data_IF_386409819707
#
_entry.id   IF_386409819707
#
_cell.length_a   1.000
_cell.length_b   1.000
_cell.length_c   1.000
_cell.angle_alpha   90.00
_cell.angle_beta   90.00
_cell.angle_gamma   90.00
#
_symmetry.space_group_name_H-M   'P 1'
#
loop_
_entity.id
_entity.type
_entity.pdbx_description
1 polymer ?
#
# COMPACT_ATOMS: atom_id res chain seq x y z
N UNK A 1 -9.23 -0.37 -28.60
CA UNK A 1 -9.99 -1.25 -27.39
C UNK A 1 -9.60 -0.70 -26.08
N UNK A 2 -9.71 -0.46 -25.05
CA UNK A 2 -8.99 -0.20 -23.74
C UNK A 2 -9.18 -1.22 -22.70
N UNK A 3 -9.64 -2.46 -23.30
CA UNK A 3 -10.21 -3.54 -22.41
C UNK A 3 -8.77 -4.03 -21.56
N UNK A 4 -7.94 -4.54 -21.97
CA UNK A 4 -6.66 -4.74 -20.99
C UNK A 4 -6.19 -3.86 -19.74
N UNK A 5 -6.38 -2.39 -20.37
CA UNK A 5 -5.93 -1.24 -19.20
C UNK A 5 -7.06 -1.88 -17.83
N UNK A 6 -8.52 -1.94 -18.47
CA UNK A 6 -9.38 -1.92 -17.77
C UNK A 6 -9.39 -3.18 -16.96
N UNK A 7 -9.09 -4.18 -17.41
CA UNK A 7 -8.69 -5.40 -16.35
C UNK A 7 -7.66 -5.24 -15.52
N UNK A 8 -6.57 -4.82 -15.98
CA UNK A 8 -5.28 -4.46 -14.78
C UNK A 8 -5.22 -3.61 -13.67
N UNK A 9 -6.31 -2.51 -13.79
CA UNK A 9 -7.05 -1.69 -12.99
C UNK A 9 -8.26 -2.47 -12.25
N UNK A 10 -8.91 -3.00 -12.62
CA UNK A 10 -10.04 -3.82 -11.53
C UNK A 10 -9.33 -5.12 -11.60
N UNK A 11 -8.53 -5.56 -11.34
CA UNK A 11 -7.32 -6.05 -10.85
C UNK A 11 -6.91 -5.86 -9.39
N UNK A 12 -6.49 -4.89 -9.75
CA UNK A 12 -5.56 -3.65 -8.63
C UNK A 12 -6.39 -3.50 -7.48
N UNK A 13 -7.89 -3.06 -8.52
CA UNK A 13 -8.73 -2.75 -7.18
C UNK A 13 -9.58 -4.16 -6.57
N UNK A 14 -9.54 -5.39 -7.41
CA UNK A 14 -9.92 -6.55 -7.18
C UNK A 14 -9.07 -6.95 -5.20
N UNK A 15 -7.67 -6.29 -5.73
CA UNK A 15 -6.96 -6.92 -4.46
C UNK A 15 -7.02 -5.75 -3.42
N UNK A 16 -7.49 -4.94 -3.51
CA UNK A 16 -7.48 -3.93 -2.66
C UNK A 16 -8.76 -3.98 -1.74
N UNK A 17 -9.91 -4.43 -2.57
CA UNK A 17 -10.98 -5.00 -2.24
C UNK A 17 -11.21 -5.96 -1.13
N UNK A 18 -11.13 -7.04 -1.91
CA UNK A 18 -10.83 -8.86 -1.65
C UNK A 18 -9.87 -8.51 -0.50
N UNK A 19 -8.82 -8.17 -0.26
CA UNK A 19 -7.99 -8.28 1.11
C UNK A 19 -8.95 -7.33 1.98
N UNK A 20 -9.29 -6.23 1.98
CA UNK A 20 -9.55 -4.97 3.44
C UNK A 20 -11.28 -5.62 3.29
N UNK A 21 -12.07 -6.10 2.75
CA UNK A 21 -13.36 -6.33 2.54
C UNK A 21 -13.66 -7.35 4.00
N UNK A 22 -12.68 -8.73 4.72
CA UNK A 22 -13.34 -9.07 5.60
C UNK A 22 -12.16 -8.41 7.06
N UNK A 23 -11.47 -7.44 6.60
CA UNK A 23 -10.54 -6.56 8.00
C UNK A 23 -12.05 -6.21 8.66
N UNK A 24 -13.11 -5.63 8.29
CA UNK A 24 -14.30 -4.75 9.45
C UNK A 24 -14.39 -5.88 9.93
N UNK A 25 -14.69 -7.13 9.31
CA UNK A 25 -15.58 -8.31 9.99
C UNK A 25 -14.71 -8.67 11.22
N UNK A 26 -13.15 -8.79 10.82
CA UNK A 26 -12.36 -9.05 12.19
C UNK A 26 -12.12 -8.35 13.00
N UNK A 27 -12.78 -7.01 12.78
CA UNK A 27 -12.97 -5.45 14.04
C UNK A 27 -11.84 -5.02 13.93
N UNK A 28 -10.94 -5.24 12.44
CA UNK A 28 -9.80 -4.31 12.07
C UNK A 28 -10.45 -2.97 12.02
N UNK A 29 -10.91 -2.15 12.63
CA UNK A 29 -10.95 -0.68 12.14
C UNK A 29 -9.53 0.11 12.88
N UNK A 30 -9.85 0.83 12.23
CA UNK A 30 -9.21 2.03 12.35
C UNK A 30 -9.50 3.48 13.04
N UNK A 31 -10.76 3.67 13.09
CA UNK A 31 -11.78 4.67 14.07
C UNK A 31 -11.79 4.99 15.15
N UNK A 32 -11.38 3.65 16.26
CA UNK A 32 -11.60 3.69 17.26
C UNK A 32 -10.68 4.61 18.30
N UNK A 33 -9.62 4.92 17.94
CA UNK A 33 -8.82 5.81 18.49
C UNK A 33 -9.30 7.64 18.53
N UNK A 34 -10.27 7.60 19.13
CA UNK A 34 -11.03 8.66 19.45
C UNK A 34 -10.22 9.53 21.05
N UNK A 35 -9.52 9.08 21.23
CA UNK A 35 -8.87 9.77 22.83
C UNK A 35 -7.70 10.11 22.92
N UNK A 36 -7.09 9.95 21.47
CA UNK A 36 -5.79 10.28 20.83
C UNK A 36 -5.39 11.55 20.37
N UNK A 37 -4.33 12.64 20.69
CA UNK A 37 -4.06 13.91 20.23
C UNK A 37 -3.25 13.61 18.52
N UNK A 38 -4.04 13.68 18.01
CA UNK A 38 -3.77 13.73 16.76
C UNK A 38 -2.40 14.39 16.27
N UNK A 39 -1.88 14.14 15.53
CA UNK A 39 -0.39 14.69 14.70
C UNK A 39 -0.79 16.15 13.68
N UNK A 40 -0.34 17.22 14.02
CA UNK A 40 -0.51 18.42 12.77
C UNK A 40 -0.53 17.71 11.55
N UNK A 41 0.05 16.80 11.22
CA UNK A 41 0.57 16.81 9.69
C UNK A 41 -0.16 15.65 9.59
N UNK A 42 -1.04 14.85 10.16
CA UNK A 42 -1.77 13.63 9.79
C UNK A 42 -2.70 14.06 9.14
N UNK A 43 -3.19 13.73 8.11
CA UNK A 43 -4.74 13.92 7.33
C UNK A 43 -5.67 13.03 7.79
N UNK A 44 -6.61 13.63 8.05
CA UNK A 44 -7.71 13.37 7.73
C UNK A 44 -8.36 11.66 7.41
N UNK A 45 -8.88 11.13 7.60
CA UNK A 45 -8.70 9.65 7.88
C UNK A 45 -9.65 9.13 6.79
N UNK A 46 -10.14 10.21 6.25
CA UNK A 46 -10.93 9.62 4.74
C UNK A 46 -9.93 10.17 3.33
N UNK A 47 -9.00 10.85 3.82
CA UNK A 47 -7.39 10.87 2.86
C UNK A 47 -7.04 9.65 2.67
N UNK A 48 -6.65 9.06 3.31
CA UNK A 48 -6.34 7.26 3.52
C UNK A 48 -6.92 6.27 2.50
N UNK A 49 -8.03 6.66 2.44
CA UNK A 49 -8.59 5.62 1.36
C UNK A 49 -8.35 6.37 0.17
N UNK A 50 -8.59 7.58 -0.19
CA UNK A 50 -8.85 8.22 -1.66
C UNK A 50 -7.37 7.73 -1.64
N UNK A 51 -5.96 8.14 -1.44
CA UNK A 51 -4.57 8.06 -1.93
C UNK A 51 -4.13 6.65 -2.34
N UNK A 52 -4.81 5.52 -1.53
CA UNK A 52 -4.38 4.19 -1.71
C UNK A 52 -5.84 4.08 -3.07
N UNK A 53 -6.72 4.35 -3.40
CA UNK A 53 -7.62 4.20 -4.35
C UNK A 53 -6.80 4.92 -6.01
N UNK A 54 -6.13 5.85 -5.63
CA UNK A 54 -4.97 6.21 -6.99
C UNK A 54 -3.81 5.80 -6.55
N UNK A 55 -3.01 5.46 -5.96
CA UNK A 55 -2.16 4.39 -5.65
C UNK A 55 -2.44 2.96 -6.41
N UNK A 56 -3.74 2.56 -6.39
CA UNK A 56 -3.77 1.23 -7.21
C UNK A 56 -4.33 1.25 -8.64
N UNK A 57 -5.03 2.74 -8.62
CA UNK A 57 -4.97 2.98 -9.84
C UNK A 57 -3.66 3.10 -11.21
N UNK A 58 -2.46 3.55 -10.44
CA UNK A 58 -1.29 3.96 -10.93
C UNK A 58 -0.73 2.89 -11.04
N UNK A 59 -0.50 1.33 -10.32
CA UNK A 59 -0.47 0.21 -9.88
C UNK A 59 -0.85 -0.43 -11.43
N UNK A 60 -2.23 -0.21 -11.50
CA UNK A 60 -2.50 -1.06 -12.89
C UNK A 60 -2.24 -0.47 -14.14
N UNK A 61 -2.19 0.64 -14.24
CA UNK A 61 -1.50 1.70 -15.13
C UNK A 61 -0.03 0.92 -15.98
N UNK A 62 0.65 1.03 -13.95
CA UNK A 62 2.17 0.24 -14.40
C UNK A 62 2.07 -1.24 -14.97
N UNK A 63 0.74 -2.01 -14.57
CA UNK A 63 1.33 -3.06 -14.99
C UNK A 63 0.80 -3.40 -16.29
N UNK A 64 -0.08 -2.45 -16.89
CA UNK A 64 -0.61 -2.82 -18.11
C UNK A 64 0.79 -1.97 -19.32
N UNK A 65 0.98 -1.00 -18.53
CA UNK A 65 2.08 -0.42 -19.43
C UNK A 65 3.42 -1.74 -19.63
N UNK A 66 3.70 -2.18 -18.44
CA UNK A 66 4.60 -3.84 -18.79
C UNK A 66 4.26 -4.45 -19.55
N UNK A 67 2.48 -5.01 -19.08
CA UNK A 67 2.67 -6.14 -19.93
C UNK A 67 2.58 -6.34 -21.62
N UNK A 68 2.39 -4.33 -22.01
CA UNK A 68 2.24 -4.26 -23.33
C UNK A 68 3.95 -4.36 -23.74
N UNK A 69 4.61 -3.67 -23.14
CA UNK A 69 6.08 -3.67 -23.78
C UNK A 69 6.74 -5.15 -23.35
N UNK A 70 6.28 -5.64 -22.74
CA UNK A 70 7.33 -7.48 -22.31
C UNK A 70 6.20 -8.25 -22.15
N UNK A 71 5.41 -8.76 -22.99
CA UNK A 71 4.25 -9.72 -22.90
C UNK A 71 4.12 -11.16 -22.15
N UNK A 72 6.04 -11.47 -22.56
CA UNK A 72 6.07 -12.79 -21.84
C UNK A 72 7.28 -12.77 -20.26
N UNK A 73 7.21 -11.33 -20.23
CA UNK A 73 8.12 -11.00 -18.57
C UNK A 73 7.18 -11.26 -17.26
N UNK A 74 7.74 -11.99 -16.70
CA UNK A 74 7.33 -12.30 -15.14
C UNK A 74 7.22 -10.97 -14.36
N UNK A 75 8.00 -10.27 -14.66
CA UNK A 75 8.23 -8.94 -13.77
C UNK A 75 6.92 -7.73 -13.73
N UNK A 76 5.69 -8.26 -14.17
CA UNK A 76 4.83 -7.78 -14.14
C UNK A 76 3.84 -8.58 -12.28
N UNK A 77 4.49 -9.86 -11.86
CA UNK A 77 3.77 -10.24 -10.89
C UNK A 77 4.63 -9.51 -9.85
N UNK A 78 5.27 -8.61 -9.78
CA UNK A 78 5.99 -7.92 -8.80
C UNK A 78 5.23 -6.78 -8.63
N UNK A 79 4.55 -6.05 -9.60
CA UNK A 79 3.36 -5.62 -9.18
C UNK A 79 2.01 -5.54 -8.33
N UNK A 80 1.95 -6.87 -8.29
CA UNK A 80 0.77 -7.66 -7.93
C UNK A 80 1.16 -7.88 -6.82
N UNK A 81 2.58 -8.72 -6.90
CA UNK A 81 2.49 -8.67 -5.09
C UNK A 81 3.13 -7.47 -3.92
N UNK A 82 3.71 -6.29 -5.08
CA UNK A 82 3.30 -5.21 -4.13
C UNK A 82 1.93 -4.85 -3.53
N UNK A 83 1.13 -5.07 -4.80
CA UNK A 83 -0.24 -4.46 -4.31
C UNK A 83 -0.83 -5.55 -3.43
N UNK A 84 -0.08 -6.46 -3.11
CA UNK A 84 -1.03 -7.23 -2.54
C UNK A 84 -0.38 -7.09 -0.80
N UNK A 85 1.05 -6.99 -0.62
CA UNK A 85 1.47 -6.58 0.32
C UNK A 85 0.83 -4.62 0.95
N UNK A 86 0.87 -4.15 0.06
CA UNK A 86 -0.27 -2.55 0.47
C UNK A 86 -1.21 -3.18 1.26
N UNK A 87 -2.21 -3.83 0.59
CA UNK A 87 -3.69 -3.88 0.75
C UNK A 87 -3.49 -4.83 2.06
N UNK A 88 -2.51 -5.59 2.66
CA UNK A 88 -3.00 -6.54 3.70
C UNK A 88 -2.16 -5.35 4.95
N UNK A 89 -2.03 -4.25 4.56
CA UNK A 89 -1.89 -3.30 5.73
C UNK A 89 -2.28 -3.44 6.98
N UNK A 90 -3.66 -3.53 6.74
CA UNK A 90 -4.56 -3.88 8.10
C UNK A 90 -4.21 -4.68 8.97
N UNK A 91 -4.12 -6.29 8.27
CA UNK A 91 -3.72 -7.30 8.85
C UNK A 91 -2.57 -7.76 9.82
N UNK A 92 -1.00 -6.87 9.01
CA UNK A 92 0.31 -6.86 9.92
C UNK A 92 0.34 -5.79 10.66
N UNK A 93 -0.86 -4.91 10.79
CA UNK A 93 -0.78 -4.22 12.23
C UNK A 93 -1.16 -4.02 13.09
N UNK A 94 -2.82 -4.44 12.61
CA UNK A 94 -3.96 -4.26 13.81
C UNK A 94 -4.45 -5.80 13.84
N UNK A 95 -4.14 -6.64 13.10
CA UNK A 95 -4.26 -8.51 13.21
C UNK A 95 -2.96 -8.81 14.09
N UNK A 96 -2.04 -8.54 13.78
CA UNK A 96 -0.83 -8.95 14.28
C UNK A 96 -0.60 -8.28 16.01
N UNK A 97 -1.24 -6.84 16.18
CA UNK A 97 -1.06 -6.50 17.73
C UNK A 97 -2.48 -7.14 18.13
N UNK A 98 -3.43 -7.19 17.79
CA UNK A 98 -4.56 -7.91 18.62
C UNK A 98 -4.20 -9.71 19.07
N UNK A 99 -2.92 -10.34 17.93
CA UNK A 99 -3.17 -11.63 18.36
C UNK A 99 -1.25 -11.69 19.42
N UNK A 100 -0.41 -10.78 19.33
CA UNK A 100 0.84 -10.58 20.01
C UNK A 100 0.03 -9.80 21.24
N UNK A 101 -0.57 -8.68 21.25
CA UNK A 101 -0.68 -7.74 22.31
C UNK A 101 1.03 -6.78 22.19
N UNK A 102 1.29 -6.98 21.42
CA UNK A 102 2.62 -5.93 21.01
C UNK A 102 1.62 -4.63 20.26
N UNK A 103 2.10 -3.62 20.42
CA UNK A 103 1.75 -2.09 19.77
C UNK A 103 1.82 -2.15 18.02
N UNK A 104 0.30 -1.98 17.79
CA UNK A 104 0.16 -1.72 16.13
C UNK A 104 0.84 -1.18 15.49
N UNK A 105 1.62 0.32 16.17
CA UNK A 105 2.78 1.09 15.75
C UNK A 105 3.67 0.73 15.21
N UNK A 106 4.21 -0.53 15.85
CA UNK A 106 5.47 -0.92 16.35
C UNK A 106 5.43 -2.23 14.30
N UNK A 107 4.29 -2.63 14.85
CA UNK A 107 3.80 -3.65 13.34
C UNK A 107 3.67 -2.80 12.22
N UNK A 108 3.27 -1.43 12.32
CA UNK A 108 3.14 -0.39 11.50
C UNK A 108 4.57 -0.05 10.69
N UNK A 109 5.65 0.55 11.91
CA UNK A 109 6.56 1.02 11.45
C UNK A 109 7.53 -0.31 10.31
N UNK A 110 7.51 -1.80 11.10
CA UNK A 110 7.74 -2.82 10.26
C UNK A 110 7.54 -3.19 8.76
N UNK A 111 6.23 -2.97 9.12
CA UNK A 111 5.44 -3.22 7.61
C UNK A 111 5.06 -1.87 6.35
N UNK A 112 5.57 -0.95 7.15
CA UNK A 112 5.73 0.71 5.98
C UNK A 112 7.48 -0.01 5.32
N UNK A 113 8.53 0.05 6.50
CA UNK A 113 10.08 -0.31 6.39
C UNK A 113 9.98 -1.51 4.68
N UNK A 114 9.07 -2.29 5.20
CA UNK A 114 8.96 -3.97 4.15
C UNK A 114 8.35 -3.12 2.46
N UNK A 115 7.42 -2.43 2.81
CA UNK A 115 6.78 -1.95 1.64
C UNK A 115 7.38 -1.04 1.04
N UNK A 116 8.56 0.41 1.73
CA UNK A 116 9.32 0.95 1.10
C UNK A 116 10.03 0.42 0.44
N UNK A 117 11.09 -0.58 1.33
CA UNK A 117 12.07 -1.51 0.33
C UNK A 117 11.44 -2.17 -0.85
N UNK A 118 10.32 -2.97 -0.75
CA UNK A 118 9.77 -3.52 -2.05
C UNK A 118 9.02 -2.65 -3.15
N UNK A 119 9.01 -1.39 -3.12
CA UNK A 119 8.29 -0.66 -3.41
C UNK A 119 9.62 0.14 -4.54
N UNK A 120 10.58 0.28 -3.85
CA UNK A 120 11.82 0.73 -4.75
C UNK A 120 12.49 -0.28 -5.13
N UNK A 121 12.80 -1.81 -4.70
CA UNK A 121 13.10 -3.14 -5.54
C UNK A 121 12.27 -3.20 -6.53
N UNK A 122 10.59 -2.99 -6.91
CA UNK A 122 10.35 -3.08 -8.26
C UNK A 122 10.35 -2.23 -8.99
N UNK A 123 10.27 -0.76 -8.30
CA UNK A 123 10.33 0.57 -9.23
C UNK A 123 12.23 0.12 -10.12
N UNK A 124 13.29 -0.23 -9.10
CA UNK A 124 14.15 -0.24 -9.69
C UNK A 124 14.17 -1.48 -10.77
N UNK A 125 13.76 -2.77 -10.48
CA UNK A 125 13.54 -3.31 -11.47
C UNK A 125 12.40 -3.46 -12.54
N UNK A 126 11.72 -2.68 -12.95
CA UNK A 126 10.80 -2.23 -13.59
C UNK A 126 11.88 -0.70 -14.70
N UNK A 127 12.48 -0.31 -14.13
CA UNK A 127 13.39 0.80 -14.69
C UNK A 127 14.08 0.21 -15.87
N UNK A 128 14.38 -0.59 -15.96
CA UNK A 128 15.19 -1.43 -16.87
C UNK A 128 13.97 -2.13 -18.08
N UNK A 129 13.02 -2.44 -18.03
CA UNK A 129 11.55 -2.71 -18.65
C UNK A 129 10.68 -1.65 -19.37
N UNK A 130 10.89 -0.95 -18.37
CA UNK A 130 10.00 0.72 -18.80
C UNK A 130 10.06 1.53 -18.00
N UNK A 131 10.55 2.76 -17.81
CA UNK A 131 10.62 3.85 -17.10
C UNK A 131 9.40 4.12 -16.81
N UNK A 132 8.24 4.53 -17.56
CA UNK A 132 6.71 4.97 -17.45
C UNK A 132 6.39 4.19 -16.38
N UNK A 133 6.33 2.80 -16.22
CA UNK A 133 5.82 1.78 -15.42
C UNK A 133 6.47 1.75 -13.45
N UNK A 134 7.97 2.44 -14.05
CA UNK A 134 9.09 2.36 -12.53
C UNK A 134 8.20 3.97 -11.76
N UNK A 135 8.01 4.66 -12.53
CA UNK A 135 7.69 6.14 -11.88
C UNK A 135 6.22 6.11 -11.31
N UNK A 136 5.38 5.38 -12.40
CA UNK A 136 4.33 5.10 -11.27
C UNK A 136 4.12 4.25 -10.11
N UNK A 137 5.27 3.49 -9.91
CA UNK A 137 5.68 2.84 -8.72
C UNK A 137 5.80 3.74 -7.58
N UNK A 138 6.47 4.79 -7.75
CA UNK A 138 7.60 5.14 -6.36
C UNK A 138 6.64 5.98 -6.02
N UNK A 139 5.27 6.60 -5.89
CA UNK A 139 4.30 7.59 -5.13
C UNK A 139 3.58 6.50 -4.67
N UNK A 140 4.00 5.02 -4.44
CA UNK A 140 3.70 3.99 -2.97
C UNK A 140 4.74 4.22 -1.89
N UNK A 141 6.11 4.30 -2.61
CA UNK A 141 7.62 4.87 -1.62
C UNK A 141 7.44 5.87 -0.96
N UNK A 142 7.04 6.74 -1.84
CA UNK A 142 6.37 7.94 -0.80
C UNK A 142 5.55 8.48 -0.36
N UNK A 143 4.17 7.51 -0.35
CA UNK A 143 3.25 7.84 0.76
C UNK A 143 3.17 7.05 1.96
N UNK A 144 4.13 6.11 1.57
CA UNK A 144 4.50 4.93 2.82
C UNK A 144 5.70 5.66 3.76
N UNK A 145 6.69 6.59 3.18
CA UNK A 145 7.65 7.36 4.00
C UNK A 145 6.76 8.16 4.30
N UNK A 146 6.18 8.83 3.90
CA UNK A 146 5.08 10.02 4.87
C UNK A 146 3.92 8.90 5.97
N UNK A 147 3.42 7.90 5.70
CA UNK A 147 2.56 7.05 6.36
C UNK A 147 3.45 6.71 7.94
N UNK A 148 5.06 6.24 7.66
CA UNK A 148 6.06 6.07 8.19
C UNK A 148 6.52 6.83 9.22
N UNK A 149 6.37 8.95 8.97
CA UNK A 149 6.65 9.59 9.73
C UNK A 149 6.00 9.88 10.72
N UNK A 150 4.16 9.43 9.90
CA UNK A 150 2.71 9.62 11.20
C UNK A 150 3.41 8.79 12.49
N UNK A 151 3.49 7.12 11.75
CA UNK A 151 3.74 6.00 13.33
C UNK A 151 4.75 6.02 14.32
N UNK A 152 6.07 6.90 13.51
CA UNK A 152 7.27 7.55 13.99
C UNK A 152 6.61 8.44 15.26
N UNK A 153 5.72 9.74 14.59
CA UNK A 153 5.23 10.75 15.39
C UNK A 153 4.95 10.15 17.04
N UNK A 154 3.72 9.49 16.48
CA UNK A 154 2.76 8.80 17.49
C UNK A 154 3.69 7.78 18.47
N UNK A 155 4.71 7.00 18.00
CA UNK A 155 5.22 6.58 19.02
C UNK A 155 6.68 7.38 19.84
N UNK A 156 6.50 8.49 19.49
CA UNK A 156 7.14 9.88 20.33
C UNK A 156 6.36 10.36 21.40
N UNK A 157 4.98 10.20 21.18
CA UNK A 157 4.01 10.77 21.77
C UNK A 157 3.60 10.05 23.03
N UNK A 158 4.04 8.63 22.90
CA UNK A 158 3.69 7.76 23.71
C UNK A 158 4.95 7.58 25.15
N UNK A 159 5.70 8.24 24.90
CA UNK A 159 6.90 8.82 25.77
C UNK A 159 6.48 9.70 26.80
#
# INVERSE_FOLDING_TARGET
>A
MNGPLIANIVLMYGILIGVNLPAPLLGLDFQEDSVRQRLWYEPPGYVIPIVWFVLFTLLGIARYELARRNPGGNIHWLITGLAILCATYAYYTLGLSKLTGVSALWFGLVGNVAVILSALLVAYQLGTASMTASLLVVPVAVWTVYATAIVIGELMQLK
#
